data_IF_071822173647
#
_entry.id   IF_071822173647
#
_cell.length_a   1.000
_cell.length_b   1.000
_cell.length_c   1.000
_cell.angle_alpha   90.00
_cell.angle_beta   90.00
_cell.angle_gamma   90.00
#
_symmetry.space_group_name_H-M   'P 1'
#
loop_
_entity.id
_entity.type
_entity.pdbx_description
1 polymer ?
#
# COMPACT_ATOMS: atom_id res chain seq x y z
N UNK A 1 1.46 -13.89 -9.52
CA UNK A 1 2.49 -12.95 -8.83
C UNK A 1 2.14 -12.17 -8.66
N UNK A 2 3.47 -11.10 -7.92
CA UNK A 2 3.25 -10.06 -6.90
C UNK A 2 3.03 -9.11 -7.42
N UNK A 3 2.73 -8.53 -8.78
CA UNK A 3 1.99 -7.61 -9.98
C UNK A 3 0.45 -8.28 -9.43
N UNK A 4 0.14 -9.36 -9.97
CA UNK A 4 -1.55 -9.48 -10.08
C UNK A 4 -2.17 -9.35 -8.36
N UNK A 5 -1.69 -10.09 -7.11
CA UNK A 5 -1.79 -9.49 -6.05
C UNK A 5 -1.97 -8.07 -5.73
N UNK A 6 -0.59 -7.23 -6.27
CA UNK A 6 -1.27 -5.78 -5.59
C UNK A 6 -2.40 -4.95 -6.70
N UNK A 7 -2.16 -5.89 -7.66
CA UNK A 7 -3.90 -5.04 -8.63
C UNK A 7 -4.87 -5.95 -7.67
N UNK A 8 -5.29 -6.90 -7.32
CA UNK A 8 -6.09 -7.38 -6.97
C UNK A 8 -6.70 -6.28 -5.47
N UNK A 9 -5.40 -5.83 -4.43
CA UNK A 9 -5.43 -5.56 -3.52
C UNK A 9 -5.75 -3.86 -3.71
N UNK A 10 -5.08 -3.37 -4.94
CA UNK A 10 -5.68 -1.73 -5.62
C UNK A 10 -7.28 -1.77 -5.44
N UNK A 11 -7.79 -2.74 -6.44
CA UNK A 11 -9.18 -3.23 -6.44
C UNK A 11 -9.90 -3.09 -5.37
N UNK A 12 -9.31 -3.92 -4.46
CA UNK A 12 -10.45 -3.75 -3.03
C UNK A 12 -10.11 -2.89 -2.08
N UNK A 13 -8.81 -1.71 -2.25
CA UNK A 13 -8.56 -0.59 -1.55
C UNK A 13 -9.53 -0.06 -2.07
N UNK A 14 -9.89 0.71 -3.02
CA UNK A 14 -10.83 1.38 -4.40
C UNK A 14 -12.48 1.13 -3.55
N UNK A 15 -12.46 -0.34 -3.46
CA UNK A 15 -14.06 -0.41 -3.06
C UNK A 15 -13.59 -0.24 -1.53
N UNK A 16 -12.78 0.28 -0.92
CA UNK A 16 -12.84 0.21 0.57
C UNK A 16 -13.14 -1.11 1.41
N UNK A 17 -12.71 -1.79 1.10
CA UNK A 17 -12.81 -3.17 1.98
C UNK A 17 -11.57 -3.41 2.84
N UNK A 18 -11.41 -3.36 3.63
CA UNK A 18 -10.66 -3.47 4.94
C UNK A 18 -10.49 -4.67 5.13
N UNK A 19 -11.87 -5.90 4.98
CA UNK A 19 -11.50 -7.14 5.76
C UNK A 19 -10.26 -7.74 4.27
N UNK A 20 -11.00 -7.43 2.93
CA UNK A 20 -10.28 -8.22 1.77
C UNK A 20 -8.60 -7.33 1.73
N UNK A 21 -9.06 -6.17 2.15
CA UNK A 21 -7.51 -5.11 1.65
C UNK A 21 -6.41 -6.20 3.00
N UNK A 22 -6.60 -6.50 4.24
CA UNK A 22 -6.31 -6.86 5.50
C UNK A 22 -5.58 -8.53 4.89
N UNK A 23 -6.50 -9.15 3.73
CA UNK A 23 -6.09 -10.35 3.58
C UNK A 23 -4.82 -10.72 2.29
N UNK A 24 -4.00 -9.18 2.20
CA UNK A 24 -2.83 -9.66 1.41
C UNK A 24 -1.94 -9.43 2.11
N UNK A 25 -1.80 -8.62 3.50
CA UNK A 25 -0.80 -8.53 4.17
C UNK A 25 -0.63 -9.15 5.45
N UNK A 26 0.72 -9.39 5.56
CA UNK A 26 1.21 -10.00 7.24
C UNK A 26 0.51 -9.94 8.22
N UNK A 27 0.34 -10.01 8.91
CA UNK A 27 -0.15 -10.03 10.61
C UNK A 27 0.17 -8.69 11.06
N UNK A 28 1.35 -8.68 10.76
CA UNK A 28 2.20 -7.37 11.33
C UNK A 28 3.06 -6.73 9.97
N UNK A 29 3.09 -5.86 9.71
CA UNK A 29 3.85 -5.24 8.32
C UNK A 29 4.37 -4.22 8.96
N UNK A 30 5.76 -3.97 8.15
CA UNK A 30 6.52 -2.66 8.58
C UNK A 30 5.94 -1.21 7.28
N UNK A 31 5.71 0.14 7.87
CA UNK A 31 5.41 1.15 6.74
C UNK A 31 6.44 2.33 7.04
N UNK A 32 7.20 2.25 6.35
CA UNK A 32 8.25 3.77 6.37
C UNK A 32 7.43 4.69 5.39
N UNK A 33 7.05 5.01 6.26
CA UNK A 33 6.08 6.49 5.71
C UNK A 33 7.16 7.47 5.17
N UNK A 34 7.16 7.88 4.13
CA UNK A 34 7.41 9.59 3.74
C UNK A 34 7.67 10.87 4.77
N UNK A 35 6.87 10.64 5.65
CA UNK A 35 6.72 11.33 6.49
C UNK A 35 6.22 10.97 7.65
N UNK A 36 6.68 10.90 8.93
CA UNK A 36 6.18 10.21 10.16
C UNK A 36 6.98 9.32 10.77
N UNK A 37 8.53 8.63 9.59
CA UNK A 37 8.90 7.85 10.30
C UNK A 37 8.27 6.54 10.10
N UNK A 38 9.14 5.30 10.59
CA UNK A 38 8.30 3.98 10.17
C UNK A 38 7.58 3.30 11.52
N UNK A 39 6.63 2.75 11.61
CA UNK A 39 5.46 2.13 11.88
C UNK A 39 5.25 0.57 11.92
N UNK A 40 5.02 -0.45 12.81
CA UNK A 40 4.71 -1.53 12.36
C UNK A 40 3.02 -1.52 12.35
N UNK A 41 2.34 -2.38 11.44
CA UNK A 41 1.41 -1.84 11.36
C UNK A 41 0.48 -3.75 11.25
N UNK A 42 -0.84 -3.44 11.41
CA UNK A 42 -1.50 -4.91 12.14
C UNK A 42 -2.64 -5.09 11.43
N UNK A 43 -2.84 -6.38 11.37
CA UNK A 43 -4.27 -6.69 10.32
C UNK A 43 -5.56 -5.60 10.61
N UNK A 44 -5.79 -5.47 12.48
CA UNK A 44 -6.64 -4.83 12.98
C UNK A 44 -6.40 -3.05 12.73
N UNK A 45 -5.24 -2.65 12.32
CA UNK A 45 -5.81 -1.25 12.15
C UNK A 45 -5.71 -1.58 10.27
N UNK A 46 -5.66 -2.28 9.64
CA UNK A 46 -5.89 -2.15 8.23
C UNK A 46 -7.57 -2.38 7.73
N UNK A 47 -8.38 -2.94 8.51
CA UNK A 47 -9.53 -3.48 8.42
C UNK A 47 -10.09 -2.30 9.07
N UNK A 48 -9.50 -1.28 9.88
CA UNK A 48 -9.61 -0.06 10.08
C UNK A 48 -9.50 1.15 9.15
N UNK A 49 -9.23 0.98 8.56
CA UNK A 49 -8.05 1.67 7.55
C UNK A 49 -9.20 2.92 6.55
N UNK A 50 -10.48 2.65 6.69
CA UNK A 50 -11.48 3.24 5.93
C UNK A 50 -12.64 4.09 6.87
N UNK A 51 -12.43 4.17 8.00
CA UNK A 51 -13.23 4.09 9.23
C UNK A 51 -13.57 6.02 8.79
N UNK A 52 -12.56 6.64 8.65
CA UNK A 52 -12.77 7.97 8.67
C UNK A 52 -12.93 8.31 7.10
N UNK A 53 -13.19 7.52 6.44
CA UNK A 53 -12.62 7.87 4.88
C UNK A 53 -14.24 8.10 4.22
N UNK A 54 -14.66 9.01 3.25
CA UNK A 54 -15.50 8.66 2.61
C UNK A 54 -15.02 8.37 0.74
N UNK A 55 -14.26 8.99 0.78
CA UNK A 55 -13.54 7.57 -0.24
C UNK A 55 -12.59 7.79 -0.59
N UNK A 56 -11.80 6.84 -1.58
CA UNK A 56 -10.17 6.60 -1.95
C UNK A 56 -10.65 6.72 -3.19
N UNK A 57 -9.13 6.59 -3.88
CA UNK A 57 -8.53 6.47 -5.37
C UNK A 57 -7.44 6.42 -5.49
N UNK A 58 -7.24 4.75 -4.85
CA UNK A 58 -5.12 5.07 -5.82
C UNK A 58 -5.02 4.26 -6.98
N UNK A 59 -4.60 4.66 -7.67
CA UNK A 59 -4.68 4.76 -9.53
C UNK A 59 -3.42 3.97 -9.51
N UNK A 60 -2.39 2.93 -9.74
CA UNK A 60 -1.25 2.75 -9.97
C UNK A 60 -1.14 2.82 -11.56
N UNK A 61 -0.06 3.44 -12.29
CA UNK A 61 0.32 3.51 -13.36
C UNK A 61 1.76 3.10 -14.06
N UNK A 62 2.14 2.42 -12.88
CA UNK A 62 3.83 1.68 -13.44
C UNK A 62 3.47 0.73 -12.21
N UNK A 63 4.16 -0.43 -12.97
CA UNK A 63 4.51 -1.58 -11.34
C UNK A 63 5.69 -2.58 -12.02
N UNK A 64 6.59 -1.89 -11.76
CA UNK A 64 7.90 -2.69 -11.56
C UNK A 64 8.26 -3.44 -10.59
N UNK A 65 8.30 -5.08 -11.00
CA UNK A 65 8.88 -6.03 -10.35
C UNK A 65 10.42 -6.41 -10.16
N UNK A 66 11.02 -6.16 -8.98
CA UNK A 66 11.89 -6.05 -8.54
C UNK A 66 12.99 -7.27 -8.18
N UNK A 67 14.31 -7.43 -7.73
CA UNK A 67 14.85 -8.56 -6.82
C UNK A 67 15.31 -7.35 -6.01
N UNK A 68 16.07 -7.77 -4.91
CA UNK A 68 16.72 -7.31 -4.21
C UNK A 68 17.71 -8.34 -4.14
N UNK A 69 18.67 -7.54 -4.11
CA UNK A 69 20.23 -7.63 -4.32
C UNK A 69 20.74 -8.88 -3.19
N UNK A 70 20.86 -10.23 -3.38
CA UNK A 70 21.82 -11.03 -2.84
C UNK A 70 19.92 -11.76 -1.85
N UNK A 71 18.85 -11.53 -2.01
CA UNK A 71 18.16 -12.10 -1.52
C UNK A 71 17.31 -13.08 -2.04
N UNK A 72 16.98 -14.48 -1.88
CA UNK A 72 16.50 -15.20 -2.77
C UNK A 72 15.50 -16.27 -1.36
N UNK A 73 14.38 -15.95 -1.65
CA UNK A 73 13.45 -15.42 -2.73
C UNK A 73 12.47 -13.72 -2.55
N UNK A 74 13.39 -13.16 -2.52
CA UNK A 74 13.36 -11.96 -1.94
C UNK A 74 12.39 -11.27 -3.59
N UNK A 75 11.16 -10.94 -3.37
CA UNK A 75 10.15 -10.36 -4.24
C UNK A 75 10.02 -8.98 -3.63
N UNK A 76 9.89 -8.01 -4.69
CA UNK A 76 9.62 -6.64 -3.96
C UNK A 76 8.38 -5.81 -5.76
N UNK A 77 8.34 -5.07 -5.52
CA UNK A 77 7.34 -4.50 -6.96
C UNK A 77 7.15 -2.91 -6.29
N UNK A 78 7.95 -2.16 -7.15
CA UNK A 78 8.21 -0.76 -6.99
C UNK A 78 6.90 -0.37 -7.70
N UNK A 79 6.16 0.60 -7.35
CA UNK A 79 4.77 1.30 -7.54
C UNK A 79 4.83 2.63 -8.08
N UNK A 80 4.09 2.75 -9.21
CA UNK A 80 4.05 4.28 -9.27
C UNK A 80 3.08 4.49 -9.07
N UNK A 81 1.80 5.46 -8.37
CA UNK A 81 1.08 5.67 -8.32
C UNK A 81 0.23 7.27 -7.77
N UNK A 82 -1.00 7.39 -8.27
CA UNK A 82 -1.21 8.76 -7.20
C UNK A 82 -2.71 8.16 -6.75
N UNK A 83 -1.95 8.31 -5.19
CA UNK A 83 -3.58 8.29 -4.43
C UNK A 83 -4.21 9.43 -3.67
N UNK A 84 -5.63 9.50 -3.90
CA UNK A 84 -6.29 10.40 -3.09
C UNK A 84 -7.73 10.08 -2.10
N UNK A 85 -7.42 10.55 -1.00
CA UNK A 85 -8.18 10.43 -0.02
C UNK A 85 -8.93 11.68 0.35
N UNK A 86 -10.56 11.26 0.57
CA UNK A 86 -11.34 12.21 1.14
C UNK A 86 -11.87 11.79 2.79
N UNK A 87 -11.60 12.58 3.52
CA UNK A 87 -11.98 12.22 4.86
C UNK A 87 -13.67 12.70 5.01
N UNK A 88 -14.38 11.93 5.91
CA UNK A 88 -15.61 11.91 6.70
C UNK A 88 -15.51 13.92 6.63
N UNK A 89 -14.89 14.64 7.40
CA UNK A 89 -14.78 15.66 7.57
C UNK A 89 -14.86 16.51 6.34
N UNK A 90 -14.53 16.10 5.06
CA UNK A 90 -14.01 16.71 3.86
C UNK A 90 -12.55 17.08 3.48
N UNK A 91 -11.55 16.92 4.67
CA UNK A 91 -10.34 17.29 4.44
C UNK A 91 -9.86 15.96 3.10
N UNK A 92 -9.20 16.65 2.30
CA UNK A 92 -8.74 16.00 1.33
C UNK A 92 -6.97 15.74 1.11
N UNK A 93 -6.82 14.55 1.09
CA UNK A 93 -5.38 14.61 0.77
C UNK A 93 -5.04 13.61 -0.81
N UNK A 94 -4.28 14.08 -1.20
CA UNK A 94 -4.02 13.88 -2.45
C UNK A 94 -2.35 14.08 -3.44
N UNK A 95 -1.52 12.86 -3.61
CA UNK A 95 -0.40 12.99 -3.77
C UNK A 95 0.16 11.98 -4.94
N UNK A 96 1.36 11.80 -5.66
CA UNK A 96 2.20 11.33 -6.38
C UNK A 96 2.64 10.31 -5.03
N UNK A 97 2.76 9.10 -5.70
CA UNK A 97 3.43 8.28 -4.47
C UNK A 97 4.45 7.43 -5.50
N UNK A 98 5.91 7.48 -4.78
CA UNK A 98 6.44 5.85 -5.62
C UNK A 98 6.62 5.07 -3.95
N UNK A 99 6.33 3.71 -4.36
CA UNK A 99 6.37 2.97 -3.14
C UNK A 99 7.05 1.58 -3.43
N UNK A 100 7.82 1.27 -2.58
CA UNK A 100 8.38 -0.41 -2.88
C UNK A 100 7.59 -1.38 -1.97
N UNK A 101 7.00 -2.52 -2.34
CA UNK A 101 6.04 -3.20 -1.80
C UNK A 101 7.24 -4.50 -1.63
N UNK A 102 7.05 -4.95 -0.71
CA UNK A 102 7.75 -6.27 0.05
C UNK A 102 7.05 -7.26 0.21
N UNK A 103 7.62 -8.79 -0.02
CA UNK A 103 6.92 -9.92 0.03
C UNK A 103 7.37 -10.67 0.68
N UNK A 104 6.48 -11.33 1.79
CA UNK A 104 7.09 -12.45 2.66
C UNK A 104 7.29 -13.84 1.39
N UNK A 105 7.70 -15.38 2.23
CA UNK A 105 7.69 -16.01 1.31
C UNK A 105 6.34 -16.68 1.10
N UNK A 106 4.98 -16.38 1.74
CA UNK A 106 3.63 -16.50 1.81
C UNK A 106 3.34 -15.35 0.65
N UNK A 107 4.08 -14.62 0.10
CA UNK A 107 3.06 -14.12 -0.83
C UNK A 107 2.11 -12.66 -0.42
N UNK A 108 2.66 -12.86 1.10
CA UNK A 108 2.39 -11.57 1.78
C UNK A 108 2.54 -10.54 1.38
N UNK A 109 2.35 -8.98 1.92
CA UNK A 109 3.56 -7.71 1.74
C UNK A 109 3.27 -7.57 3.26
N UNK A 110 4.64 -7.27 3.55
CA UNK A 110 5.50 -7.37 4.55
C UNK A 110 5.97 -6.25 4.87
N UNK A 111 6.06 -5.14 4.18
CA UNK A 111 6.61 -4.13 4.17
C UNK A 111 6.12 -3.14 2.87
N UNK A 112 5.77 -1.84 3.14
CA UNK A 112 6.15 -0.72 2.47
C UNK A 112 7.18 0.19 2.71
N UNK A 113 7.40 0.76 1.91
CA UNK A 113 8.68 2.38 2.29
C UNK A 113 7.62 3.29 0.83
N UNK A 114 7.60 4.33 1.68
CA UNK A 114 6.74 5.06 0.54
C UNK A 114 7.66 6.60 0.63
N UNK A 115 7.30 6.85 -0.50
CA UNK A 115 7.65 8.45 -1.12
C UNK A 115 7.09 9.02 -1.60
N UNK A 116 6.51 10.64 -1.38
CA UNK A 116 5.42 11.15 -2.04
C UNK A 116 6.34 12.16 -2.54
N UNK A 117 5.31 13.24 -3.52
CA UNK A 117 5.28 14.30 -3.92
C UNK A 117 3.77 14.84 -4.04
N UNK A 118 4.17 16.55 -3.85
CA UNK A 118 2.94 17.35 -3.24
C UNK A 118 2.37 17.29 -4.92
N UNK A 119 0.90 17.28 -5.60
CA UNK A 119 0.08 17.77 -6.67
C UNK A 119 0.25 19.32 -6.79
N UNK A 120 1.08 20.00 -7.80
CA UNK A 120 0.82 21.72 -7.97
C UNK A 120 -0.73 21.22 -8.48
#
# INVERSE_FOLDING_TARGET
GEVDTLEKMFADYNNMDGEAVAGYFADTWTFKQAVGGTSEMTSEAMKAAFDNLESVSWTPFSMVPLKIKDTDPASGVTVYSTEKRVSKDGTVWEKDLVELFYFDLDGKISGIEQYTRDLE
#
